data_IF_745982265954
#
_entry.id   IF_745982265954
#
_cell.length_a   1.000
_cell.length_b   1.000
_cell.length_c   1.000
_cell.angle_alpha   90.00
_cell.angle_beta   90.00
_cell.angle_gamma   90.00
#
_symmetry.space_group_name_H-M   'P 1'
#
loop_
_entity.id
_entity.type
_entity.pdbx_description
1 polymer ?
#
# COMPACT_ATOMS: atom_id res chain seq x y z
N UNK A 1 28.00 -3.88 -15.33
CA UNK A 1 26.72 -3.12 -15.80
C UNK A 1 25.29 -3.27 -14.20
N UNK A 2 25.73 -2.35 -13.96
CA UNK A 2 24.35 -2.06 -12.80
C UNK A 2 23.03 -1.54 -13.75
N UNK A 3 21.60 -2.83 -13.60
CA UNK A 3 20.58 -3.00 -13.94
C UNK A 3 20.33 -1.31 -13.60
N UNK A 4 19.86 -0.68 -13.54
CA UNK A 4 18.92 0.74 -12.78
C UNK A 4 17.40 -0.27 -12.50
N UNK A 5 17.22 0.08 -11.29
CA UNK A 5 15.75 -0.66 -10.93
C UNK A 5 14.80 0.61 -10.86
N UNK A 6 13.56 0.32 -10.58
CA UNK A 6 13.01 0.96 -10.33
C UNK A 6 12.98 2.32 -9.21
N UNK A 7 13.83 1.45 -8.62
CA UNK A 7 13.91 2.04 -6.68
C UNK A 7 14.95 2.73 -6.63
N UNK A 8 15.58 3.24 -7.81
CA UNK A 8 16.81 4.35 -7.56
C UNK A 8 16.11 5.79 -7.75
N UNK A 9 14.38 5.57 -7.96
CA UNK A 9 13.70 7.19 -8.29
C UNK A 9 13.07 7.69 -7.73
N UNK A 10 13.44 7.05 -6.35
CA UNK A 10 12.33 7.38 -4.94
C UNK A 10 13.51 8.31 -4.23
N UNK A 11 13.66 9.36 -4.77
CA UNK A 11 14.47 10.37 -4.15
C UNK A 11 14.01 11.57 -4.59
N UNK A 12 12.21 11.65 -4.66
CA UNK A 12 12.01 12.74 -4.84
C UNK A 12 10.91 12.57 -3.41
N UNK A 13 11.08 13.61 -2.72
CA UNK A 13 10.11 14.04 -1.56
C UNK A 13 8.58 13.99 -1.25
N UNK A 14 8.20 12.66 -2.22
CA UNK A 14 6.85 12.39 -1.73
C UNK A 14 6.57 12.22 0.11
N UNK A 15 6.28 13.61 0.43
CA UNK A 15 6.15 13.65 1.66
C UNK A 15 5.28 13.41 1.65
N UNK A 16 5.05 11.91 3.14
CA UNK A 16 4.16 10.90 3.32
C UNK A 16 2.85 11.87 4.05
N UNK A 17 1.45 11.52 2.88
CA UNK A 17 0.28 12.12 3.15
C UNK A 17 -0.57 11.11 4.73
N UNK A 18 0.49 11.96 5.68
CA UNK A 18 0.37 11.06 6.69
C UNK A 18 -1.24 10.80 7.35
N UNK A 19 -1.89 11.75 6.69
CA UNK A 19 -3.68 11.94 7.20
C UNK A 19 -4.39 10.70 6.30
N UNK A 20 -4.25 10.04 5.47
CA UNK A 20 -3.65 9.02 4.56
C UNK A 20 -3.79 8.00 5.36
N UNK A 21 -2.33 7.53 5.83
CA UNK A 21 -2.04 6.22 6.38
C UNK A 21 -2.77 6.12 7.96
N UNK A 22 -2.92 7.21 8.70
CA UNK A 22 -3.76 7.20 9.71
C UNK A 22 -5.41 6.96 9.53
N UNK A 23 -5.84 7.31 8.42
CA UNK A 23 -7.34 6.76 8.41
C UNK A 23 -7.33 5.47 8.20
N UNK A 24 -6.32 4.91 7.21
CA UNK A 24 -6.00 3.48 7.05
C UNK A 24 -6.03 2.95 8.28
N UNK A 25 -4.98 3.12 9.38
CA UNK A 25 -4.72 2.76 10.36
C UNK A 25 -5.96 2.68 11.38
N UNK A 26 -6.62 3.89 11.37
CA UNK A 26 -8.17 3.87 12.15
C UNK A 26 -9.17 2.98 11.53
N UNK A 27 -8.92 2.59 10.19
CA UNK A 27 -9.74 1.83 9.58
C UNK A 27 -9.70 0.56 9.90
N UNK A 28 -8.48 -0.05 10.40
CA UNK A 28 -8.03 -1.71 10.77
C UNK A 28 -7.18 -1.66 12.40
N UNK A 29 -8.25 -1.71 13.30
CA UNK A 29 -8.20 -1.91 14.56
C UNK A 29 -6.83 -3.08 14.75
N UNK A 30 -5.90 -2.85 15.61
CA UNK A 30 -4.69 -3.22 16.14
C UNK A 30 -3.91 -4.28 14.72
N UNK A 31 -4.16 -3.78 13.81
CA UNK A 31 -2.71 -3.64 12.10
C UNK A 31 -2.24 -2.62 12.68
N UNK A 32 -0.97 -2.47 11.75
CA UNK A 32 -0.39 -1.35 11.82
C UNK A 32 -0.13 -1.28 9.99
N UNK A 33 -0.27 -0.10 9.24
CA UNK A 33 -0.64 0.69 8.03
C UNK A 33 0.87 0.70 7.32
N UNK A 34 1.12 0.09 6.43
CA UNK A 34 2.54 0.03 6.27
C UNK A 34 2.71 0.89 4.43
N UNK A 35 1.91 1.03 3.98
CA UNK A 35 1.35 1.79 2.73
C UNK A 35 0.83 1.86 2.07
N UNK A 36 0.45 2.54 0.80
CA UNK A 36 -0.93 2.71 0.18
C UNK A 36 -0.18 3.08 -1.43
N UNK A 37 -1.69 2.95 -1.92
CA UNK A 37 -1.18 3.80 -3.49
C UNK A 37 -3.10 4.13 -3.43
N UNK A 38 -3.19 5.36 -4.12
CA UNK A 38 -4.72 5.65 -4.99
C UNK A 38 -5.06 4.76 -5.91
N UNK A 39 -6.11 4.28 -5.58
CA UNK A 39 -6.46 2.88 -6.82
C UNK A 39 -7.26 4.32 -8.07
N UNK A 40 -8.12 5.12 -7.47
CA UNK A 40 -8.63 5.84 -8.08
C UNK A 40 -9.86 6.69 -6.89
N UNK A 41 -10.81 7.94 -7.84
CA UNK A 41 -11.36 9.41 -6.83
C UNK A 41 -12.80 8.97 -7.89
N UNK A 42 -13.85 8.29 -7.30
CA UNK A 42 -15.21 8.79 -7.60
C UNK A 42 -15.81 10.26 -7.56
N UNK A 43 -15.13 10.82 -6.98
CA UNK A 43 -15.72 12.19 -6.67
C UNK A 43 -16.74 12.12 -5.66
N UNK A 44 -17.34 11.09 -5.10
CA UNK A 44 -17.92 11.46 -3.58
C UNK A 44 -17.56 9.88 -2.78
N UNK A 45 -15.91 9.12 -3.19
CA UNK A 45 -15.56 8.51 -2.19
C UNK A 45 -14.07 8.35 -3.30
N UNK A 46 -12.60 7.46 -2.46
CA UNK A 46 -12.01 7.67 -2.83
C UNK A 46 -11.07 6.23 -2.67
N UNK A 47 -10.74 5.56 -3.50
CA UNK A 47 -10.56 4.17 -3.34
C UNK A 47 -8.72 4.13 -3.07
N UNK A 48 -8.33 3.12 -1.90
CA UNK A 48 -6.93 3.09 -1.44
C UNK A 48 -6.81 1.28 -1.58
N UNK A 49 -5.58 0.99 -2.51
CA UNK A 49 -4.95 0.03 -1.87
C UNK A 49 -4.39 0.07 -0.84
N UNK A 50 -3.73 -0.72 0.58
CA UNK A 50 -3.14 -0.79 1.07
C UNK A 50 -2.14 -2.11 1.51
N UNK A 51 -0.86 -2.07 2.69
CA UNK A 51 -0.52 -3.21 2.97
C UNK A 51 -0.88 -2.66 4.75
N UNK A 52 -1.00 -3.78 5.00
CA UNK A 52 -1.34 -3.32 6.80
C UNK A 52 -0.96 -4.70 6.85
N UNK A 53 0.10 -4.69 8.55
CA UNK A 53 0.86 -5.77 9.15
C UNK A 53 -0.16 -5.83 10.46
N UNK A 54 -0.51 -7.04 11.51
CA UNK A 54 -0.17 -7.87 12.50
C UNK A 54 0.54 -8.68 13.03
N UNK A 55 1.87 -8.70 13.71
CA UNK A 55 2.42 -9.05 13.72
C UNK A 55 3.47 -9.89 12.75
N UNK A 56 3.68 -11.03 12.66
CA UNK A 56 4.23 -11.37 11.02
C UNK A 56 3.17 -11.36 9.60
N UNK A 57 1.67 -11.53 10.15
CA UNK A 57 1.00 -11.25 9.40
C UNK A 57 0.85 -9.97 8.16
N UNK A 58 1.06 -10.20 6.89
CA UNK A 58 0.76 -9.51 6.06
C UNK A 58 -0.34 -9.21 5.27
N UNK A 59 -0.79 -8.28 4.92
CA UNK A 59 -2.01 -8.33 4.11
C UNK A 59 -2.13 -7.03 2.74
N UNK A 60 -2.50 -7.58 1.96
CA UNK A 60 -3.00 -6.07 0.61
C UNK A 60 -4.29 -6.09 1.26
N UNK A 61 -4.95 -5.02 0.90
CA UNK A 61 -6.32 -4.42 1.66
C UNK A 61 -6.81 -3.58 0.72
N UNK A 62 -7.84 -3.38 0.13
CA UNK A 62 -8.85 -2.60 0.02
C UNK A 62 -9.56 -1.35 0.73
N UNK A 63 -9.38 -0.29 1.04
CA UNK A 63 -10.23 0.49 1.56
C UNK A 63 -10.91 1.87 0.62
N UNK A 64 -12.25 2.11 1.16
CA UNK A 64 -12.93 3.31 0.69
C UNK A 64 -12.94 3.96 1.78
N UNK A 65 -12.98 5.76 0.93
CA UNK A 65 -12.73 6.97 2.30
C UNK A 65 -14.12 7.42 1.10
N UNK A 66 -15.17 7.49 2.05
CA UNK A 66 -16.18 8.48 1.74
C UNK A 66 -16.17 10.41 2.17
N UNK A 67 -16.75 10.91 1.23
CA UNK A 67 -16.37 12.35 1.62
C UNK A 67 -17.31 12.85 2.79
N UNK A 68 -19.05 12.03 3.48
CA UNK A 68 -19.49 12.12 4.14
C UNK A 68 -18.74 11.35 5.96
N UNK A 69 -17.72 11.14 5.50
CA UNK A 69 -17.12 10.22 7.07
C UNK A 69 -16.86 9.12 6.82
N UNK A 70 -17.69 8.73 6.16
CA UNK A 70 -17.39 6.86 6.20
C UNK A 70 -16.53 6.07 5.31
N UNK A 71 -16.72 4.98 5.89
CA UNK A 71 -14.99 4.00 5.72
C UNK A 71 -15.88 3.07 5.19
N UNK A 72 -15.44 2.17 3.98
CA UNK A 72 -15.48 0.56 4.00
C UNK A 72 -14.05 -0.29 3.73
N UNK A 73 -13.66 -0.73 4.59
CA UNK A 73 -12.89 -1.69 4.43
C UNK A 73 -12.88 -2.84 4.85
N UNK A 74 -11.62 -3.43 3.80
CA UNK A 74 -11.37 -4.93 3.96
C UNK A 74 -12.11 -6.09 3.19
N UNK A 75 -13.12 -5.15 2.16
CA UNK A 75 -14.00 -5.69 1.36
C UNK A 75 -13.30 -6.17 0.19
N UNK A 76 -12.02 -6.50 0.23
CA UNK A 76 -11.05 -7.65 -0.47
C UNK A 76 -9.41 -7.65 0.73
N UNK A 77 -9.09 -8.62 1.00
CA UNK A 77 -7.91 -8.56 2.01
C UNK A 77 -7.46 -10.06 1.26
N UNK A 78 -6.11 -9.84 0.71
CA UNK A 78 -5.21 -10.94 0.46
C UNK A 78 -3.90 -10.97 0.95
N UNK A 79 -3.60 -12.40 1.43
CA UNK A 79 -2.12 -12.35 2.19
C UNK A 79 -0.69 -13.24 1.14
N UNK A 80 -1.16 -13.39 -0.37
CA UNK A 80 -0.85 -13.93 -1.55
C UNK A 80 -0.37 -13.10 -2.70
N UNK A 81 -0.12 -11.77 -2.01
CA UNK A 81 0.23 -10.29 -2.85
C UNK A 81 1.99 -10.54 -3.24
N UNK A 82 2.12 -10.69 -4.64
CA UNK A 82 3.57 -11.09 -4.90
C UNK A 82 4.34 -9.03 -5.87
N UNK A 83 5.25 -9.18 -6.00
CA UNK A 83 6.28 -7.79 -6.56
C UNK A 83 5.24 -7.50 -7.91
N UNK A 84 4.70 -8.21 -8.62
CA UNK A 84 4.06 -7.73 -9.49
C UNK A 84 2.77 -6.75 -9.45
N UNK A 85 1.80 -6.74 -8.14
CA UNK A 85 1.06 -5.97 -7.75
C UNK A 85 1.51 -4.57 -7.94
N UNK A 86 2.25 -4.37 -7.39
CA UNK A 86 3.03 -3.16 -6.80
C UNK A 86 3.78 -2.39 -8.17
N UNK A 87 4.31 -2.99 -8.94
CA UNK A 87 4.75 -2.64 -10.35
C UNK A 87 3.56 -2.28 -11.25
N UNK A 88 2.64 -2.86 -10.94
CA UNK A 88 1.40 -2.72 -11.55
C UNK A 88 0.98 -1.37 -11.46
N UNK A 89 1.24 -0.70 -10.05
CA UNK A 89 0.79 0.71 -9.69
C UNK A 89 1.45 1.91 -10.28
N UNK A 90 2.73 1.23 -10.19
CA UNK A 90 3.62 2.34 -10.37
C UNK A 90 3.74 2.37 -12.37
N UNK A 91 2.84 1.59 -13.32
CA UNK A 91 3.11 1.17 -14.39
C UNK A 91 2.14 2.21 -14.79
N UNK A 92 0.96 2.70 -13.81
CA UNK A 92 0.01 3.51 -14.10
C UNK A 92 -0.15 4.27 -13.05
N UNK A 93 1.05 4.59 -12.37
CA UNK A 93 1.73 6.48 -12.47
C UNK A 93 0.94 6.67 -10.64
N UNK A 94 0.22 5.47 -10.23
CA UNK A 94 -0.46 5.59 -8.99
C UNK A 94 0.90 5.45 -7.71
N UNK A 95 1.84 5.61 -7.53
CA UNK A 95 2.67 5.62 -6.78
C UNK A 95 2.58 4.54 -5.79
N UNK A 96 3.15 3.75 -4.88
CA UNK A 96 3.36 3.69 -3.75
C UNK A 96 3.64 4.77 -2.37
N UNK A 97 3.08 4.65 -1.56
CA UNK A 97 3.51 5.88 -0.51
C UNK A 97 3.98 4.86 0.35
N UNK A 98 5.12 5.17 1.04
CA UNK A 98 5.28 3.90 2.18
C UNK A 98 5.64 4.80 3.35
N UNK A 99 4.98 3.86 4.47
CA UNK A 99 5.59 4.67 5.80
C UNK A 99 6.58 5.23 6.35
N UNK A 100 8.03 4.13 5.80
CA UNK A 100 9.47 3.95 5.73
C UNK A 100 9.55 2.96 4.51
N UNK A 101 11.36 3.43 4.31
CA UNK A 101 11.89 2.68 3.54
C UNK A 101 12.50 1.08 4.21
N UNK A 102 12.04 0.70 5.29
CA UNK A 102 12.25 -0.18 6.17
C UNK A 102 10.57 -1.11 5.62
N UNK A 103 9.91 -0.40 6.09
CA UNK A 103 8.39 -1.16 5.40
C UNK A 103 7.98 -1.45 4.43
N UNK A 104 8.90 -0.70 3.46
CA UNK A 104 8.71 -1.25 1.76
C UNK A 104 9.75 -2.30 1.89
N UNK A 105 10.96 -2.28 1.99
CA UNK A 105 12.07 -3.55 1.80
C UNK A 105 11.51 -4.78 2.75
N UNK A 106 10.61 -4.47 3.88
CA UNK A 106 10.10 -5.87 4.18
C UNK A 106 9.08 -6.44 3.34
N UNK A 107 7.69 -5.89 3.18
CA UNK A 107 6.83 -5.81 2.42
C UNK A 107 7.55 -6.94 1.16
N UNK A 108 8.39 -6.00 0.69
CA UNK A 108 8.72 -6.25 -0.58
C UNK A 108 9.78 -7.94 -0.80
N UNK A 109 9.85 -8.40 0.84
CA UNK A 109 10.76 -9.57 0.78
C UNK A 109 9.56 -10.83 1.28
N UNK A 110 8.25 -10.73 1.78
CA UNK A 110 7.16 -11.37 1.96
C UNK A 110 6.87 -11.15 0.52
N UNK A 111 6.46 -10.25 -0.06
CA UNK A 111 5.87 -10.46 -1.95
C UNK A 111 6.70 -11.48 -2.59
N UNK A 112 8.02 -11.45 -2.34
CA UNK A 112 8.95 -12.24 -2.94
C UNK A 112 8.76 -14.02 -2.78
N UNK A 113 8.38 -14.32 -1.07
CA UNK A 113 8.69 -15.20 -0.74
C UNK A 113 6.93 -16.17 -1.38
N UNK A 114 5.96 -15.03 -1.28
CA UNK A 114 4.33 -15.17 -1.62
C UNK A 114 4.94 -15.72 -3.04
N UNK A 115 5.35 -15.22 -4.17
CA UNK A 115 5.70 -15.62 -5.71
C UNK A 115 6.48 -17.23 -6.11
N UNK A 116 7.46 -17.32 -4.94
CA UNK A 116 7.53 -18.58 -4.45
C UNK A 116 7.00 -20.00 -4.54
N UNK A 117 6.25 -19.41 -3.57
CA UNK A 117 5.03 -20.70 -3.33
C UNK A 117 4.34 -20.79 -4.04
#
# INVERSE_FOLDING_TARGET
MSQLTIFDFVENEQQVDSAILDKIQGAFSGWEALGYAKEFDWGWSEDYSAIIRQGDQYEWVRVEFYRDGRVIAGYTRRRDFIPYWFEKYEQKRRHWVWRSLEDRNRVFEIARQNQSR
#
